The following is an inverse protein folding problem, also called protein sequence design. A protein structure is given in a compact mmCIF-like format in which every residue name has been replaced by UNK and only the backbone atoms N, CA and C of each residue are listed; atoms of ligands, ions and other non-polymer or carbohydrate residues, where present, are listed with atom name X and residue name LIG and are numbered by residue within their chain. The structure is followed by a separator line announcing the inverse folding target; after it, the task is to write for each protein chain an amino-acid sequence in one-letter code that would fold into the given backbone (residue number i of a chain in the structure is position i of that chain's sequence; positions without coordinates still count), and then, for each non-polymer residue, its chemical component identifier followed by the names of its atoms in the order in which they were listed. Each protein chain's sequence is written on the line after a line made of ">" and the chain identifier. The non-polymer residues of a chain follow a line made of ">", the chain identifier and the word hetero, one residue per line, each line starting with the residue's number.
data_IF_876195990381
#
_entry.id   IF_876195990381
#
_cell.length_a   1.000
_cell.length_b   1.000
_cell.length_c   1.000
_cell.angle_alpha   90.00
_cell.angle_beta   90.00
_cell.angle_gamma   90.00
#
_symmetry.space_group_name_H-M   'P 1'
#
loop_
_entity.id
_entity.type
_entity.pdbx_description
1 polymer ?
#
# COMPACT_ATOMS: atom_id res chain seq x y z
N UNK A 1 -27.67 14.54 -4.11
CA UNK A 1 -27.60 14.58 -5.17
C UNK A 1 -27.43 12.98 -5.73
N UNK A 2 -28.10 12.39 -6.71
CA UNK A 2 -27.82 10.82 -6.88
C UNK A 2 -26.89 10.53 -8.34
N UNK A 3 -26.30 10.04 -8.54
CA UNK A 3 -25.79 9.70 -9.53
C UNK A 3 -26.19 8.21 -10.21
N UNK A 4 -26.50 8.02 -11.31
CA UNK A 4 -26.96 6.66 -11.95
C UNK A 4 -25.59 5.71 -12.01
N UNK A 5 -25.13 4.87 -12.32
CA UNK A 5 -24.12 4.29 -12.56
C UNK A 5 -24.67 2.94 -13.09
N UNK A 6 -24.03 3.17 -14.20
CA UNK A 6 -24.21 1.69 -15.12
C UNK A 6 -23.58 0.54 -14.46
N UNK A 7 -23.80 -0.50 -14.17
CA UNK A 7 -23.51 -2.29 -13.89
C UNK A 7 -23.95 -3.10 -15.44
N UNK A 8 -22.40 -4.12 -15.06
CA UNK A 8 -22.11 -4.80 -16.19
C UNK A 8 -23.75 -5.95 -16.24
N UNK A 9 -24.19 -6.37 -14.98
CA UNK A 9 -25.46 -7.31 -15.05
C UNK A 9 -25.91 -7.02 -13.03
N UNK A 10 -26.49 -7.63 -12.87
CA UNK A 10 -26.69 -8.08 -11.23
C UNK A 10 -25.26 -8.71 -10.85
N UNK A 11 -25.14 -10.03 -11.57
CA UNK A 11 -24.34 -11.15 -10.68
C UNK A 11 -23.21 -9.91 -11.07
N UNK A 12 -22.43 -9.22 -11.74
CA UNK A 12 -21.41 -8.58 -12.16
C UNK A 12 -21.25 -7.03 -10.76
N UNK A 13 -22.89 -6.61 -10.23
CA UNK A 13 -23.29 -5.79 -9.02
C UNK A 13 -22.61 -6.66 -7.80
N UNK A 14 -22.88 -8.29 -7.60
CA UNK A 14 -22.63 -8.73 -6.74
C UNK A 14 -20.90 -9.07 -6.18
N UNK A 15 -20.67 -9.08 -7.67
CA UNK A 15 -19.18 -9.66 -7.40
C UNK A 15 -18.29 -8.08 -7.20
N UNK A 16 -18.92 -7.07 -7.51
CA UNK A 16 -18.65 -5.71 -7.05
C UNK A 16 -18.52 -5.53 -5.48
N UNK A 17 -19.88 -6.16 -4.87
CA UNK A 17 -20.30 -5.70 -3.54
C UNK A 17 -19.44 -6.83 -2.87
N UNK A 18 -19.20 -7.94 -2.95
CA UNK A 18 -17.66 -8.82 -2.67
C UNK A 18 -16.53 -8.14 -2.93
N UNK A 19 -15.94 -7.39 -3.83
CA UNK A 19 -15.06 -6.64 -3.70
C UNK A 19 -14.80 -5.57 -2.68
N UNK A 20 -15.84 -4.63 -2.64
CA UNK A 20 -15.80 -3.70 -2.06
C UNK A 20 -15.97 -4.45 -0.18
N UNK A 21 -16.70 -5.38 0.09
CA UNK A 21 -16.79 -5.80 1.23
C UNK A 21 -15.34 -6.51 2.02
N UNK A 22 -14.27 -7.00 0.97
CA UNK A 22 -13.60 -7.59 0.80
C UNK A 22 -12.31 -6.69 1.02
N UNK A 23 -12.35 -5.12 0.61
CA UNK A 23 -10.96 -4.19 0.17
C UNK A 23 -11.30 -2.83 1.17
N UNK A 24 -12.94 -2.74 1.13
CA UNK A 24 -12.79 -2.03 3.07
C UNK A 24 -12.22 -2.33 4.18
N UNK A 25 -11.55 -1.18 4.52
CA UNK A 25 -10.96 -1.46 6.09
C UNK A 25 -12.38 -1.61 6.96
N UNK A 26 -11.84 -1.86 8.03
CA UNK A 26 -12.97 -1.86 8.85
C UNK A 26 -14.13 -0.68 9.36
N UNK A 27 -15.25 -0.55 9.33
CA UNK A 27 -16.44 0.10 9.23
C UNK A 27 -16.67 0.85 8.04
N UNK A 28 -15.55 0.90 6.76
CA UNK A 28 -15.99 1.04 5.31
C UNK A 28 -16.95 0.93 4.91
N UNK A 29 -16.89 -0.11 4.82
CA UNK A 29 -18.69 -0.77 4.20
C UNK A 29 -19.64 -1.31 5.48
N UNK A 30 -20.85 -0.57 4.88
CA UNK A 30 -22.25 -0.60 6.16
C UNK A 30 -22.84 -1.46 5.26
N UNK A 31 -23.47 -2.53 5.54
CA UNK A 31 -24.80 -3.47 4.80
C UNK A 31 -26.23 -2.58 5.30
N UNK A 32 -26.83 -2.75 4.14
CA UNK A 32 -28.13 -1.64 5.14
C UNK A 32 -28.97 -2.34 5.76
N UNK A 33 -28.38 -3.35 6.60
CA UNK A 33 -29.08 -3.88 7.79
C UNK A 33 -29.03 -3.33 9.24
N UNK A 34 -27.96 -2.01 9.75
CA UNK A 34 -27.92 -1.12 10.41
C UNK A 34 -28.56 -0.13 10.87
N UNK A 35 -29.11 0.79 9.52
CA UNK A 35 -30.04 1.77 10.07
C UNK A 35 -32.04 1.27 10.34
N UNK A 36 -31.95 1.07 11.89
CA UNK A 36 -32.82 1.73 12.46
C UNK A 36 -34.34 2.44 11.95
N UNK A 37 -34.66 2.40 10.80
CA UNK A 37 -35.82 2.70 10.17
C UNK A 37 -36.61 2.57 8.64
N UNK A 38 -36.62 1.17 8.32
CA UNK A 38 -37.70 0.82 7.24
C UNK A 38 -37.42 -0.29 6.64
N UNK A 39 -38.81 -1.49 7.20
CA UNK A 39 -38.99 -2.81 6.92
C UNK A 39 -38.75 -3.19 4.99
N UNK A 40 -37.85 -2.35 4.51
CA UNK A 40 -38.00 -2.72 2.83
C UNK A 40 -36.66 -2.28 1.89
N UNK A 41 -35.19 -2.40 2.87
CA UNK A 41 -33.83 -2.01 2.49
C UNK A 41 -33.87 -3.24 1.27
N UNK A 42 -33.66 -3.07 0.22
CA UNK A 42 -32.88 -3.97 -0.66
C UNK A 42 -31.87 -4.76 -0.31
N UNK A 43 -31.63 -6.02 -0.20
CA UNK A 43 -30.41 -6.27 0.18
C UNK A 43 -28.99 -6.19 -0.28
N UNK A 44 -29.34 -5.66 -1.55
CA UNK A 44 -28.19 -4.62 -2.76
C UNK A 44 -27.78 -3.72 -2.14
N UNK A 45 -28.64 -2.89 -1.46
CA UNK A 45 -28.04 -1.79 -0.81
C UNK A 45 -27.13 -2.10 -0.01
N UNK A 46 -25.93 -0.75 0.38
CA UNK A 46 -24.75 -0.27 1.21
C UNK A 46 -24.55 0.68 1.20
N UNK A 47 -23.55 1.31 2.17
CA UNK A 47 -23.26 2.78 2.37
C UNK A 47 -21.41 2.46 2.22
N UNK A 48 -20.57 2.95 2.08
CA UNK A 48 -19.16 2.86 1.57
C UNK A 48 -18.67 4.33 2.66
N UNK A 49 -18.00 4.44 3.35
CA UNK A 49 -18.18 5.67 4.27
C UNK A 49 -16.60 5.96 4.39
N UNK A 50 -16.61 7.28 3.43
CA UNK A 50 -15.10 8.10 3.07
C UNK A 50 -14.44 8.96 4.64
N UNK A 51 -15.17 9.33 5.50
CA UNK A 51 -14.99 9.86 7.15
C UNK A 51 -15.54 9.71 7.86
N UNK A 52 -15.68 8.67 9.31
CA UNK A 52 -16.69 8.71 9.81
C UNK A 52 -16.97 9.86 10.43
N UNK A 53 -17.83 9.98 11.80
CA UNK A 53 -17.78 11.01 12.34
C UNK A 53 -16.50 11.79 13.11
N UNK A 54 -16.52 13.18 13.13
CA UNK A 54 -17.66 13.94 13.23
C UNK A 54 -18.09 14.52 11.98
N UNK A 55 -17.46 14.71 10.98
CA UNK A 55 -17.35 14.81 9.49
C UNK A 55 -18.33 13.57 8.70
N UNK A 56 -19.42 13.27 9.14
CA UNK A 56 -19.51 11.65 8.58
C UNK A 56 -19.74 12.35 7.13
N UNK A 57 -18.78 11.46 6.16
CA UNK A 57 -19.32 11.47 5.09
C UNK A 57 -19.32 9.86 3.82
N UNK A 58 -20.07 9.66 3.34
CA UNK A 58 -20.13 8.26 2.80
C UNK A 58 -21.26 8.67 1.49
N UNK A 59 -21.02 7.39 0.36
CA UNK A 59 -21.38 6.93 -0.44
C UNK A 59 -23.06 6.57 0.00
N UNK A 60 -24.20 6.53 -0.33
CA UNK A 60 -24.95 5.38 -0.24
C UNK A 60 -25.31 4.94 -1.34
N UNK A 61 -25.30 3.50 -1.70
CA UNK A 61 -25.37 2.89 -2.96
C UNK A 61 -26.61 1.99 -2.86
N UNK A 62 -27.17 2.28 -3.77
CA UNK A 62 -29.17 1.21 -3.72
C UNK A 62 -28.80 0.86 -5.42
N UNK A 63 -28.62 -0.60 -4.79
CA UNK A 63 -28.39 -1.70 -6.29
C UNK A 63 -29.63 -1.50 -6.90
N UNK A 64 -28.98 -2.25 -8.33
CA UNK A 64 -30.43 -2.55 -9.33
C UNK A 64 -31.44 -3.22 -8.62
N UNK A 65 -32.32 -2.78 -8.80
CA UNK A 65 -33.90 -3.29 -8.98
C UNK A 65 -33.94 -4.25 -10.18
N UNK A 66 -34.38 -5.61 -9.65
CA UNK A 66 -34.83 -6.81 -10.72
C UNK A 66 -35.99 -6.06 -11.58
N UNK A 67 -36.15 -5.12 -12.82
CA UNK A 67 -37.05 -5.08 -13.19
C UNK A 67 -37.13 -6.09 -14.25
N UNK A 68 -38.10 -6.97 -14.49
CA UNK A 68 -38.32 -8.19 -15.65
C UNK A 68 -38.42 -7.83 -17.35
N UNK A 69 -37.81 -6.67 -17.32
CA UNK A 69 -37.82 -6.01 -18.67
C UNK A 69 -36.32 -6.77 -19.52
N UNK A 70 -36.29 -8.24 -20.18
CA UNK A 70 -35.10 -8.48 -20.61
C UNK A 70 -34.55 -7.99 -21.95
N UNK A 71 -33.69 -6.83 -20.93
CA UNK A 71 -32.96 -5.48 -21.82
C UNK A 71 -32.28 -4.36 -22.04
N UNK A 72 -32.53 -4.35 -20.10
CA UNK A 72 -32.40 -2.97 -19.89
C UNK A 72 -30.62 -3.30 -19.09
N UNK A 73 -30.10 -2.45 -19.66
CA UNK A 73 -28.62 -2.40 -18.74
C UNK A 73 -29.15 -2.09 -17.36
N UNK A 74 -27.95 -2.55 -16.16
CA UNK A 74 -28.77 -2.39 -15.30
C UNK A 74 -28.11 -1.82 -14.43
N UNK A 75 -28.68 -0.70 -13.63
CA UNK A 75 -28.16 0.72 -12.73
C UNK A 75 -28.07 0.50 -11.53
N UNK A 76 -27.12 0.73 -10.92
CA UNK A 76 -27.58 1.34 -9.28
C UNK A 76 -27.26 2.79 -9.76
N UNK A 77 -27.89 3.10 -7.86
CA UNK A 77 -27.26 4.90 -7.78
C UNK A 77 -26.72 4.52 -6.51
N UNK A 78 -26.22 5.72 -6.43
CA UNK A 78 -24.54 6.28 -5.95
C UNK A 78 -25.10 7.67 -5.14
N UNK A 79 -25.37 7.83 -4.12
CA UNK A 79 -25.43 9.00 -3.45
C UNK A 79 -24.50 9.72 -2.58
N UNK A 80 -23.99 10.73 -2.70
CA UNK A 80 -23.05 11.47 -1.60
C UNK A 80 -24.18 12.01 -0.54
N UNK A 81 -23.91 11.10 0.64
CA UNK A 81 -24.17 11.44 2.18
C UNK A 81 -23.14 12.22 2.95
N UNK A 82 -23.49 13.78 3.27
CA UNK A 82 -22.58 14.10 4.14
C UNK A 82 -23.33 15.33 4.87
N UNK A 83 -24.29 14.94 6.25
CA UNK A 83 -24.76 15.24 6.86
C UNK A 83 -24.29 16.87 7.54
N UNK A 84 -22.92 16.34 8.42
CA UNK A 84 -22.38 17.24 9.24
C UNK A 84 -21.22 18.20 8.46
N UNK A 85 -20.85 17.73 7.25
CA UNK A 85 -19.66 18.67 6.24
C UNK A 85 -20.09 19.58 5.93
N UNK A 86 -19.01 20.81 5.47
CA UNK A 86 -19.30 22.13 5.16
C UNK A 86 -19.67 22.25 4.01
N UNK A 87 -20.02 23.47 3.13
CA UNK A 87 -20.68 23.62 1.75
C UNK A 87 -19.36 23.47 0.66
N UNK A 88 -18.66 23.53 0.96
CA UNK A 88 -17.52 23.60 0.09
C UNK A 88 -16.76 22.07 0.17
N UNK A 89 -16.60 21.58 1.25
CA UNK A 89 -16.14 19.91 1.24
C UNK A 89 -17.55 19.26 0.38
N UNK A 90 -18.79 19.43 0.63
CA UNK A 90 -19.76 18.84 -0.14
C UNK A 90 -19.34 18.55 -1.64
N UNK A 91 -19.20 20.65 -1.70
CA UNK A 91 -19.20 20.77 -3.61
C UNK A 91 -18.23 20.18 -3.96
N UNK A 92 -16.29 20.30 -3.24
CA UNK A 92 -15.54 19.52 -3.82
C UNK A 92 -15.58 17.71 -4.07
N UNK A 93 -16.22 16.94 -3.45
CA UNK A 93 -16.33 16.19 -3.37
C UNK A 93 -17.43 15.97 -4.88
N UNK A 94 -18.27 16.67 -4.61
CA UNK A 94 -19.20 16.21 -5.89
C UNK A 94 -18.15 16.90 -6.98
N UNK A 95 -18.04 17.56 -7.35
CA UNK A 95 -16.81 18.20 -8.47
C UNK A 95 -15.94 16.74 -8.91
N UNK A 96 -15.29 16.21 -7.86
CA UNK A 96 -14.38 14.79 -7.80
C UNK A 96 -15.12 13.76 -8.74
N UNK A 97 -16.50 13.25 -7.99
CA UNK A 97 -17.04 12.70 -8.62
C UNK A 97 -17.26 12.87 -10.08
N UNK A 98 -18.18 13.84 -10.58
CA UNK A 98 -18.15 14.31 -11.64
C UNK A 98 -16.91 14.56 -12.82
N UNK A 99 -15.57 14.29 -12.34
CA UNK A 99 -14.94 14.27 -13.22
C UNK A 99 -14.56 12.83 -13.55
N UNK A 100 -14.50 12.20 -12.47
CA UNK A 100 -13.91 10.54 -12.64
C UNK A 100 -14.98 10.14 -13.42
N UNK A 101 -16.10 10.62 -13.32
CA UNK A 101 -17.27 9.67 -14.44
C UNK A 101 -17.53 10.55 -15.61
N UNK A 102 -16.63 11.44 -15.72
CA UNK A 102 -16.11 12.22 -17.43
C UNK A 102 -15.09 11.85 -18.06
N UNK A 103 -14.11 10.66 -17.46
CA UNK A 103 -13.15 10.18 -17.78
C UNK A 103 -13.18 9.13 -18.97
N UNK A 104 -12.66 9.06 -19.80
CA UNK A 104 -13.33 8.23 -21.09
C UNK A 104 -12.92 6.50 -20.77
N UNK A 105 -11.50 6.50 -19.83
CA UNK A 105 -11.50 5.05 -19.35
C UNK A 105 -12.23 4.59 -18.43
N UNK A 106 -12.89 5.18 -17.61
CA UNK A 106 -14.10 5.09 -16.34
C UNK A 106 -15.58 4.48 -17.29
N UNK A 107 -15.86 4.43 -18.50
CA UNK A 107 -16.57 3.85 -19.26
C UNK A 107 -15.95 2.53 -19.54
N UNK A 108 -14.28 1.92 -19.19
CA UNK A 108 -13.66 0.57 -19.65
C UNK A 108 -13.67 -0.03 -18.14
N UNK A 109 -13.79 0.77 -16.91
CA UNK A 109 -14.12 0.05 -15.65
C UNK A 109 -15.11 -0.96 -15.31
N UNK A 110 -14.24 -2.27 -15.11
CA UNK A 110 -15.16 -3.69 -14.74
C UNK A 110 -15.96 -3.39 -13.69
N UNK A 111 -15.77 -2.37 -12.32
CA UNK A 111 -16.29 -2.43 -11.01
C UNK A 111 -16.38 -1.04 -10.81
N UNK A 112 -17.09 -0.12 -11.21
CA UNK A 112 -17.50 1.25 -11.65
C UNK A 112 -17.54 2.27 -10.28
N UNK A 113 -18.40 1.65 -9.09
CA UNK A 113 -18.46 2.13 -8.24
C UNK A 113 -17.50 1.57 -7.08
N UNK A 114 -16.86 0.88 -7.33
CA UNK A 114 -15.35 0.29 -6.63
C UNK A 114 -14.81 1.72 -6.98
N UNK A 115 -14.44 1.96 -8.63
CA UNK A 115 -13.67 2.64 -8.49
C UNK A 115 -13.63 4.38 -8.44
N UNK A 116 -14.91 4.39 -8.13
CA UNK A 116 -15.74 5.83 -7.70
C UNK A 116 -15.06 6.06 -6.42
N UNK A 117 -15.25 4.81 -5.48
CA UNK A 117 -14.86 5.25 -4.43
C UNK A 117 -13.35 5.24 -4.05
N UNK A 118 -12.65 4.12 -4.70
CA UNK A 118 -11.11 4.37 -4.87
C UNK A 118 -10.34 5.68 -5.51
N UNK A 119 -11.73 6.29 -6.17
CA UNK A 119 -10.79 7.71 -6.70
C UNK A 119 -10.96 8.99 -5.62
N UNK A 120 -12.05 8.40 -5.03
CA UNK A 120 -12.19 9.28 -3.85
C UNK A 120 -11.67 9.19 -2.85
N UNK A 121 -11.28 8.04 -2.09
CA UNK A 121 -10.13 7.58 -1.29
C UNK A 121 -8.82 7.80 -1.49
N UNK A 122 -8.30 8.21 -2.43
CA UNK A 122 -7.16 8.27 -2.95
C UNK A 122 -6.72 10.13 -2.87
N UNK A 123 -7.73 10.74 -3.38
CA UNK A 123 -7.68 12.32 -3.05
C UNK A 123 -7.95 12.55 -1.92
N UNK A 124 -8.70 11.87 -1.18
CA UNK A 124 -8.67 11.90 0.67
C UNK A 124 -6.98 12.14 1.12
N UNK A 125 -6.25 10.26 0.40
CA UNK A 125 -5.12 10.05 1.24
C UNK A 125 -4.09 11.26 0.60
N UNK A 126 -4.42 11.71 -0.79
CA UNK A 126 -3.37 12.59 -1.24
C UNK A 126 -3.52 14.00 -0.93
N UNK A 127 -4.67 14.15 0.27
CA UNK A 127 -4.86 15.92 0.60
C UNK A 127 -5.77 16.75 0.17
N UNK A 128 -6.00 16.25 -1.13
CA UNK A 128 -7.00 16.99 -1.59
C UNK A 128 -8.59 17.15 -0.98
N UNK A 129 -8.31 16.50 -0.33
CA UNK A 129 -9.87 16.49 0.42
C UNK A 129 -9.30 16.12 1.87
N UNK A 130 -9.67 17.22 2.87
CA UNK A 130 -9.35 17.20 4.11
C UNK A 130 -10.39 17.51 4.69
N UNK A 131 -10.68 16.53 6.24
CA UNK A 131 -11.74 16.75 6.81
C UNK A 131 -11.23 17.18 8.45
N UNK A 132 -12.23 17.65 8.94
CA UNK A 132 -12.05 18.60 10.19
C UNK A 132 -11.38 17.18 10.97
N UNK A 133 -10.28 17.67 11.85
CA UNK A 133 -9.20 16.54 12.38
C UNK A 133 -10.29 15.96 13.62
N UNK A 134 -10.20 14.80 13.65
CA UNK A 134 -10.89 13.98 14.99
C UNK A 134 -10.76 14.21 16.31
N UNK A 135 -11.06 14.84 17.27
CA UNK A 135 -10.93 14.88 18.45
C UNK A 135 -10.91 13.49 18.84
N UNK A 136 -9.87 12.60 18.72
CA UNK A 136 -9.54 11.50 19.63
C UNK A 136 -8.58 12.00 20.94
N UNK A 137 -8.99 11.42 21.88
CA UNK A 137 -8.10 11.33 22.87
C UNK A 137 -7.55 10.68 23.67
N UNK A 138 -5.97 10.78 23.69
CA UNK A 138 -5.42 9.60 24.18
C UNK A 138 -4.47 8.77 22.96
N UNK A 139 -3.00 8.65 22.94
CA UNK A 139 -2.73 8.71 24.13
C UNK A 139 -1.32 9.54 23.85
N UNK A 140 -0.37 10.54 24.62
CA UNK A 140 0.81 11.16 25.20
C UNK A 140 2.06 10.30 24.61
N UNK A 141 2.63 9.97 24.18
CA UNK A 141 3.76 9.32 24.45
C UNK A 141 4.62 10.07 25.30
N UNK A 142 5.33 9.69 26.53
CA UNK A 142 6.46 10.09 27.37
C UNK A 142 7.48 10.48 26.67
N UNK A 143 8.35 11.87 26.23
CA UNK A 143 9.58 11.94 25.84
C UNK A 143 10.78 10.81 26.17
N UNK A 144 11.33 10.09 25.29
CA UNK A 144 12.50 9.25 25.48
C UNK A 144 13.69 10.33 25.54
N UNK A 145 14.01 10.90 27.07
CA UNK A 145 15.09 11.74 26.77
C UNK A 145 16.34 10.63 26.60
N UNK A 146 17.22 10.99 25.16
CA UNK A 146 18.06 10.77 25.10
C UNK A 146 19.00 10.54 26.13
N UNK A 147 19.40 9.44 26.66
CA UNK A 147 20.87 8.67 27.30
C UNK A 147 21.70 8.32 26.00
N UNK A 148 22.62 9.02 26.02
CA UNK A 148 23.79 7.98 25.18
C UNK A 148 24.41 7.31 25.79
N UNK A 149 24.06 6.03 25.79
CA UNK A 149 24.68 5.15 25.70
C UNK A 149 25.90 4.35 24.85
N UNK A 150 27.34 4.82 25.43
CA UNK A 150 28.61 4.37 24.50
C UNK A 150 28.06 3.52 23.02
N UNK A 151 28.53 3.60 22.34
CA UNK A 151 28.46 2.70 21.17
C UNK A 151 29.08 1.76 21.61
N UNK A 152 28.50 0.58 22.41
CA UNK A 152 28.75 -1.42 22.36
C UNK A 152 28.76 -1.95 21.44
N UNK A 153 29.91 -2.27 20.06
CA UNK A 153 29.40 -2.63 18.82
C UNK A 153 28.78 -4.23 19.70
N UNK A 154 27.66 -3.95 19.01
CA UNK A 154 26.62 -5.28 19.16
C UNK A 154 27.43 -6.25 18.27
N UNK A 155 27.94 -7.29 18.44
CA UNK A 155 28.33 -8.99 17.38
C UNK A 155 26.83 -9.46 16.80
N UNK A 156 25.61 -8.31 17.04
CA UNK A 156 24.75 -9.06 16.05
C UNK A 156 23.57 -8.28 16.07
N UNK A 157 23.13 -8.34 14.82
CA UNK A 157 21.69 -7.31 14.99
C UNK A 157 20.45 -7.85 14.22
N UNK A 158 18.77 -7.62 14.59
CA UNK A 158 18.05 -8.53 13.96
C UNK A 158 18.01 -7.69 12.68
N UNK A 159 17.16 -8.44 11.73
CA UNK A 159 17.29 -7.96 10.26
C UNK A 159 15.84 -8.52 9.69
N UNK A 160 15.07 -7.54 9.06
CA UNK A 160 13.78 -8.62 8.82
C UNK A 160 13.58 -8.27 7.08
N UNK A 161 13.27 -9.60 6.29
CA UNK A 161 12.86 -9.38 5.04
C UNK A 161 11.24 -9.37 4.93
N UNK A 162 10.72 -8.37 4.19
CA UNK A 162 9.02 -8.50 3.71
C UNK A 162 8.78 -8.62 2.22
N UNK A 163 7.82 -8.79 2.16
CA UNK A 163 7.02 -8.80 0.52
C UNK A 163 5.71 -8.76 0.81
N UNK A 164 5.39 -7.39 0.06
CA UNK A 164 3.78 -6.83 -0.17
C UNK A 164 3.62 -7.16 -1.18
N UNK A 165 2.10 -7.84 -1.13
CA UNK A 165 1.61 -7.98 -2.34
C UNK A 165 0.58 -6.76 -2.74
N UNK A 166 0.01 -5.95 -3.98
CA UNK A 166 -1.00 -4.84 -3.58
C UNK A 166 -1.07 -5.20 -5.59
N UNK A 167 -2.58 -4.89 -5.67
CA UNK A 167 -3.51 -4.53 -7.13
C UNK A 167 -2.32 -4.42 -7.90
N UNK A 168 -2.13 -3.08 -7.49
CA UNK A 168 -1.09 -2.27 -8.67
C UNK A 168 -0.21 -0.81 -7.82
N UNK A 169 0.34 -0.81 -8.77
CA UNK A 169 1.94 0.01 -8.47
C UNK A 169 1.78 0.85 -9.46
N UNK A 170 0.53 1.68 -9.78
CA UNK A 170 0.74 3.12 -10.62
C UNK A 170 0.57 4.66 -10.41
N UNK A 171 0.96 4.60 -8.75
CA UNK A 171 0.41 5.57 -8.31
C UNK A 171 2.14 6.24 -8.11
N UNK A 172 2.50 7.94 -9.53
CA UNK A 172 3.57 8.60 -8.83
C UNK A 172 3.75 8.21 -7.70
N UNK A 173 2.94 8.69 -6.82
CA UNK A 173 2.83 9.50 -5.51
C UNK A 173 3.67 8.67 -4.64
N UNK A 174 2.82 7.20 -4.59
CA UNK A 174 3.28 5.71 -3.85
C UNK A 174 4.29 5.27 -4.39
N UNK A 175 5.07 5.54 -5.37
CA UNK A 175 6.51 5.40 -6.29
C UNK A 175 7.70 6.46 -5.17
N UNK A 176 7.35 7.78 -5.32
CA UNK A 176 7.95 8.76 -4.71
C UNK A 176 8.18 8.54 -3.25
N UNK A 177 7.17 8.57 -2.37
CA UNK A 177 7.35 8.01 -1.10
C UNK A 177 7.98 6.63 -0.54
N UNK A 178 7.95 5.54 -1.23
CA UNK A 178 8.50 3.76 -1.02
C UNK A 178 10.22 4.68 -1.14
N UNK A 179 10.08 5.43 -2.27
CA UNK A 179 11.59 6.02 -2.77
C UNK A 179 12.07 7.02 -1.58
N UNK A 180 11.42 7.66 -0.78
CA UNK A 180 11.74 8.25 0.40
C UNK A 180 11.86 7.96 1.51
N UNK A 181 11.08 7.28 1.59
CA UNK A 181 10.91 6.10 2.99
C UNK A 181 12.38 5.06 2.95
N UNK A 182 12.17 4.58 1.77
CA UNK A 182 13.87 3.33 1.53
C UNK A 182 15.07 4.73 2.04
N UNK A 183 15.13 5.42 2.08
CA UNK A 183 16.56 6.73 1.87
C UNK A 183 16.18 7.01 3.16
N UNK A 184 15.44 7.07 4.03
CA UNK A 184 15.20 7.83 5.40
C UNK A 184 15.18 6.68 6.03
N UNK A 185 14.60 5.40 6.19
CA UNK A 185 14.76 4.31 6.84
C UNK A 185 15.80 3.34 6.71
N UNK A 186 16.77 3.80 6.05
CA UNK A 186 18.11 3.05 5.50
C UNK A 186 17.91 1.28 5.09
N UNK A 187 16.27 1.21 4.23
CA UNK A 187 15.83 0.03 4.01
C UNK A 187 16.56 -0.06 2.60
N UNK A 188 16.86 -1.38 2.29
CA UNK A 188 16.65 -1.61 0.61
C UNK A 188 15.34 -2.18 -0.10
N UNK A 189 14.99 -1.39 -1.18
CA UNK A 189 13.46 -1.79 -1.20
C UNK A 189 14.24 -2.49 -2.94
N UNK A 190 12.80 -3.36 -3.30
CA UNK A 190 12.57 -3.50 -4.80
C UNK A 190 10.85 -3.53 -5.11
N UNK A 191 10.62 -2.69 -6.33
CA UNK A 191 8.88 -2.34 -6.53
C UNK A 191 9.13 -3.15 -7.89
N UNK A 192 8.24 -4.01 -8.02
CA UNK A 192 7.42 -4.68 -9.37
C UNK A 192 6.62 -3.41 -9.69
N UNK A 193 6.61 -2.68 -10.39
CA UNK A 193 5.29 -1.86 -10.49
C UNK A 193 4.39 -2.40 -11.70
N UNK A 194 2.86 -1.97 -11.70
CA UNK A 194 1.80 -2.27 -12.76
C UNK A 194 1.25 -3.66 -12.14
N UNK A 195 0.56 -4.61 -12.84
CA UNK A 195 -0.54 -5.96 -12.10
C UNK A 195 -0.19 -6.82 -12.09
N UNK A 196 0.15 -7.94 -11.16
CA UNK A 196 0.16 -7.25 -10.20
C UNK A 196 1.38 -6.58 -9.45
N UNK A 197 1.55 -5.98 -8.24
CA UNK A 197 2.47 -5.09 -7.78
C UNK A 197 2.79 -5.83 -6.87
N UNK A 198 4.03 -5.68 -6.92
CA UNK A 198 4.90 -6.30 -5.27
C UNK A 198 5.99 -5.11 -4.80
N UNK A 199 6.47 -5.33 -3.72
CA UNK A 199 7.45 -4.46 -2.85
C UNK A 199 8.08 -5.22 -1.90
N UNK A 200 9.02 -5.30 -1.68
CA UNK A 200 9.80 -6.28 -1.42
C UNK A 200 11.04 -5.32 -0.27
N UNK A 201 11.32 -5.37 0.89
CA UNK A 201 11.64 -4.41 1.73
C UNK A 201 12.82 -5.03 2.40
N UNK A 202 14.39 -4.96 2.96
CA UNK A 202 15.28 -5.77 3.66
C UNK A 202 15.88 -5.02 4.31
N UNK A 203 16.03 -4.97 6.03
CA UNK A 203 17.08 -3.73 6.54
C UNK A 203 16.98 -4.15 8.20
N UNK A 204 17.69 -3.56 9.24
CA UNK A 204 17.13 -3.75 10.66
C UNK A 204 15.55 -3.90 10.72
N UNK A 205 15.53 -4.69 11.49
CA UNK A 205 13.91 -5.17 12.05
C UNK A 205 13.57 -3.89 12.06
N UNK A 206 14.03 -3.03 12.81
CA UNK A 206 13.23 -1.57 13.93
C UNK A 206 12.96 -0.61 12.29
N UNK A 207 13.85 -1.03 11.24
CA UNK A 207 13.42 0.42 10.45
C UNK A 207 12.66 -0.41 9.40
N UNK A 208 12.51 -1.60 8.95
CA UNK A 208 11.58 -2.43 8.05
C UNK A 208 9.95 -2.42 8.82
N UNK A 209 10.13 -2.87 10.09
CA UNK A 209 8.71 -2.98 10.96
C UNK A 209 8.33 -1.30 10.58
N UNK A 210 8.75 0.01 10.75
CA UNK A 210 8.53 1.05 10.40
C UNK A 210 8.17 1.38 9.26
N UNK A 211 8.69 0.81 7.83
CA UNK A 211 8.52 0.60 7.00
C UNK A 211 6.87 -0.20 6.30
N UNK A 212 6.72 -1.38 7.36
CA UNK A 212 5.50 -1.74 6.74
C UNK A 212 4.35 -0.93 7.40
N UNK A 213 4.80 -0.19 8.80
CA UNK A 213 3.52 -0.21 9.55
C UNK A 213 2.89 1.54 8.48
N UNK A 214 4.10 2.12 8.08
CA UNK A 214 4.23 3.16 6.91
C UNK A 214 3.33 2.83 5.28
N UNK A 215 3.60 1.64 5.20
CA UNK A 215 3.19 1.05 3.64
C UNK A 215 1.43 0.66 4.22
N UNK A 216 1.34 0.11 5.17
CA UNK A 216 -0.10 -0.51 5.32
C UNK A 216 -0.90 0.91 6.45
N UNK A 217 -0.54 2.05 6.34
CA UNK A 217 -0.76 3.31 6.86
C UNK A 217 -1.43 3.78 5.18
N UNK A 218 -0.67 3.37 4.51
CA UNK A 218 -1.56 4.32 3.27
C UNK A 218 -2.70 3.67 2.48
N UNK A 219 -3.55 2.88 2.98
CA UNK A 219 -4.75 2.70 2.36
C UNK A 219 -4.69 1.89 0.91
N UNK A 220 -3.59 1.40 0.60
CA UNK A 220 -3.47 0.52 -0.88
C UNK A 220 -4.44 -0.39 -1.19
N UNK A 221 -5.19 -0.59 -2.52
CA UNK A 221 -5.93 -1.49 -2.40
C UNK A 221 -5.60 -2.92 -2.67
N UNK A 222 -6.29 -3.78 -2.08
CA UNK A 222 -5.43 -5.11 -2.04
C UNK A 222 -4.45 -5.25 -1.76
N UNK A 223 -3.43 -4.80 -0.76
CA UNK A 223 -2.62 -4.59 0.04
C UNK A 223 -2.51 -5.73 1.13
N UNK A 224 -1.72 -6.45 0.62
CA UNK A 224 -1.36 -7.87 1.64
C UNK A 224 0.43 -8.16 2.02
N UNK A 225 0.66 -8.01 3.34
CA UNK A 225 1.81 -8.56 3.83
C UNK A 225 1.87 -9.98 3.65
N UNK A 226 2.51 -10.70 2.41
CA UNK A 226 2.91 -12.09 2.19
C UNK A 226 3.81 -12.66 2.63
N UNK A 227 4.99 -12.01 2.65
CA UNK A 227 6.29 -12.61 3.83
C UNK A 227 7.12 -11.70 4.79
N UNK A 228 7.23 -12.02 6.13
CA UNK A 228 8.29 -11.25 6.60
C UNK A 228 8.97 -12.55 7.27
N UNK A 229 10.33 -12.15 6.85
CA UNK A 229 11.12 -12.93 7.71
C UNK A 229 11.71 -12.43 8.27
N UNK A 230 12.49 -12.74 9.56
CA UNK A 230 13.47 -12.12 10.55
C UNK A 230 14.42 -12.89 10.52
N UNK A 231 15.82 -12.66 10.71
CA UNK A 231 16.91 -13.38 10.74
C UNK A 231 17.91 -12.40 11.42
N UNK A 232 18.78 -13.11 12.02
CA UNK A 232 20.14 -12.28 12.83
C UNK A 232 21.33 -12.49 11.53
N UNK A 233 21.96 -10.64 11.96
CA UNK A 233 23.09 -10.62 11.08
C UNK A 233 24.20 -10.85 12.25
N UNK A 234 25.54 -11.83 12.03
CA UNK A 234 26.62 -11.71 12.96
C UNK A 234 27.44 -11.06 12.51
N UNK A 235 28.61 -10.04 13.08
CA UNK A 235 29.51 -9.41 12.62
C UNK A 235 30.52 -10.55 12.14
N UNK A 236 31.49 -10.66 11.32
CA UNK A 236 32.61 -11.31 11.08
C UNK A 236 33.24 -10.81 12.09
N UNK A 237 33.80 -11.67 12.55
CA UNK A 237 35.07 -11.54 12.97
C UNK A 237 36.54 -11.01 13.13
N UNK A 238 36.59 -10.82 12.02
CA UNK A 238 37.70 -10.89 11.25
C UNK A 238 38.06 -9.15 10.45
N UNK A 239 36.36 -8.62 10.49
CA UNK A 239 36.39 -6.90 9.75
C UNK A 239 37.18 -6.44 10.96
N UNK A 240 37.98 -5.51 10.62
CA UNK A 240 38.70 -4.67 11.02
C UNK A 240 37.51 -3.65 12.09
N UNK A 241 37.63 -3.44 13.20
CA UNK A 241 37.14 -1.95 13.75
C UNK A 241 36.88 -0.61 13.33
N UNK A 242 37.67 -0.33 12.10
CA UNK A 242 37.97 0.73 11.46
C UNK A 242 36.39 1.15 10.67
N UNK A 243 36.03 1.89 11.55
CA UNK A 243 34.65 2.79 10.14
C UNK A 243 33.51 2.23 10.28
N UNK A 244 33.39 1.23 10.33
CA UNK A 244 32.24 0.26 9.94
C UNK A 244 31.51 0.11 11.02
N UNK A 245 29.79 0.65 11.53
CA UNK A 245 29.21 0.12 12.60
C UNK A 245 28.47 -1.23 12.37
N UNK A 246 28.24 -2.01 13.45
CA UNK A 246 27.50 -3.67 12.38
C UNK A 246 26.35 -3.46 12.06
N UNK A 247 25.82 -2.28 12.22
CA UNK A 247 24.70 -1.74 11.58
C UNK A 247 24.73 -1.38 9.86
N UNK A 248 25.92 -0.95 9.65
CA UNK A 248 26.31 -0.35 8.32
C UNK A 248 26.96 -1.97 7.53
N UNK A 249 27.63 -2.68 8.31
CA UNK A 249 27.92 -4.19 7.63
C UNK A 249 26.96 -4.56 7.26
N UNK A 250 26.37 -4.99 7.99
CA UNK A 250 24.44 -5.57 8.05
C UNK A 250 23.40 -5.31 6.97
N UNK A 251 23.44 -4.43 6.86
CA UNK A 251 23.30 -3.80 5.76
C UNK A 251 23.53 -3.53 4.21
N UNK A 252 24.81 -3.87 4.35
CA UNK A 252 25.47 -3.77 2.93
C UNK A 252 25.79 -5.20 2.63
N UNK A 253 25.52 -6.63 3.56
CA UNK A 253 25.19 -7.36 3.52
C UNK A 253 23.82 -8.44 3.44
N UNK A 254 22.59 -7.89 3.57
CA UNK A 254 21.82 -7.62 2.71
C UNK A 254 21.55 -8.19 1.39
N UNK A 255 20.99 -9.45 1.30
CA UNK A 255 20.73 -10.07 -0.20
C UNK A 255 20.09 -9.01 -0.88
N UNK A 256 19.15 -8.27 -0.46
CA UNK A 256 18.39 -6.93 -1.97
C UNK A 256 19.64 -6.01 -1.98
N UNK A 257 20.92 -6.01 -1.06
CA UNK A 257 21.63 -4.72 -1.44
C UNK A 257 22.57 -4.67 -2.25
N UNK A 258 23.01 -6.15 -2.55
CA UNK A 258 23.52 -7.22 -3.33
C UNK A 258 23.00 -6.74 -5.12
N UNK A 259 23.87 -5.67 -5.61
CA UNK A 259 24.19 -5.35 -6.86
C UNK A 259 22.52 -4.86 -7.40
N UNK A 260 22.45 -3.81 -6.48
CA UNK A 260 21.32 -2.92 -6.05
C UNK A 260 21.47 -1.52 -7.10
N UNK A 261 20.83 -1.08 -7.78
CA UNK A 261 21.20 -0.27 -8.62
C UNK A 261 22.04 0.86 -8.08
N UNK A 262 21.57 1.79 -6.64
CA UNK A 262 21.90 2.90 -5.86
C UNK A 262 23.62 2.48 -5.32
N UNK A 263 23.20 0.90 -5.07
CA UNK A 263 25.06 1.09 -5.41
C UNK A 263 25.78 1.04 -6.16
N UNK A 264 25.82 0.89 -7.80
CA UNK A 264 26.42 0.57 -9.07
C UNK A 264 26.68 2.16 -9.68
N UNK A 265 27.72 2.55 -8.81
CA UNK A 265 27.82 4.23 -9.19
C UNK A 265 29.36 4.15 -9.16
N UNK A 266 29.92 2.64 -10.35
CA UNK A 266 31.38 1.83 -10.55
C UNK A 266 31.05 1.36 -12.40
N UNK A 267 30.82 2.64 -12.91
CA UNK A 267 31.14 2.25 -14.41
C UNK A 267 32.60 1.76 -14.77
N UNK A 268 32.84 0.44 -14.78
CA UNK A 268 33.59 -0.18 -15.51
C UNK A 268 35.33 0.68 -16.17
N UNK A 269 36.37 -0.05 -14.81
CA UNK A 269 37.05 -0.57 -15.76
C UNK A 269 37.78 -1.98 -14.73
N UNK A 270 38.34 -2.50 -15.19
CA UNK A 270 38.48 -3.90 -14.99
C UNK A 270 39.17 -4.06 -13.39
N UNK A 271 38.84 -5.11 -12.51
CA UNK A 271 39.63 -5.36 -11.49
C UNK A 271 38.82 -5.81 -10.69
N UNK A 272 39.01 -7.30 -10.32
CA UNK A 272 38.79 -8.59 -9.40
C UNK A 272 38.61 -7.80 -8.24
N UNK A 273 38.11 -8.41 -7.24
CA UNK A 273 37.87 -8.14 -5.30
C UNK A 273 38.00 -6.88 -4.97
N UNK A 274 37.03 -6.17 -5.77
CA UNK A 274 36.90 -4.83 -4.52
C UNK A 274 35.86 -5.62 -3.07
N UNK A 275 36.83 -5.86 -2.35
CA UNK A 275 36.51 -5.91 -0.89
C UNK A 275 35.14 -4.76 -0.34
N UNK A 276 34.23 -5.13 -0.28
CA UNK A 276 33.33 -4.41 1.16
C UNK A 276 33.11 -3.92 1.69
N UNK A 277 34.76 -2.94 2.14
CA UNK A 277 34.91 -2.64 3.60
C UNK A 277 34.44 -0.61 2.91
N UNK A 278 34.53 -0.39 1.63
CA UNK A 278 34.66 0.70 1.37
C UNK A 278 33.28 1.21 0.39
N UNK A 279 32.28 0.41 0.28
CA UNK A 279 31.15 0.67 -0.25
C UNK A 279 30.59 2.30 0.50
N UNK A 280 30.37 2.65 -0.20
CA UNK A 280 29.41 3.79 0.33
C UNK A 280 27.74 3.55 -0.05
N UNK A 281 27.26 3.13 1.39
CA UNK A 281 26.04 2.61 1.66
C UNK A 281 24.90 3.91 1.38
N UNK A 282 24.14 3.70 0.62
CA UNK A 282 23.20 3.97 0.09
C UNK A 282 21.78 3.29 -0.61
N UNK A 283 20.92 2.88 0.69
CA UNK A 283 19.96 2.33 0.44
C UNK A 283 18.97 2.87 -0.30
N UNK A 284 18.24 2.28 -0.95
CA UNK A 284 17.15 3.17 -1.83
C UNK A 284 16.03 1.87 -2.76
N UNK A 285 15.92 2.36 -3.47
CA UNK A 285 14.68 1.22 -4.38
C UNK A 285 14.77 0.82 -5.67
N UNK A 286 15.13 -0.02 -6.43
CA UNK A 286 15.03 -0.70 -7.36
C UNK A 286 13.53 -1.11 -8.15
N UNK A 287 13.34 -0.38 -9.46
CA UNK A 287 12.12 -0.92 -10.32
C UNK A 287 12.27 -2.22 -10.83
N UNK A 288 12.08 -2.73 -10.58
CA UNK A 288 11.94 -4.19 -11.59
C UNK A 288 10.47 -4.20 -12.68
N UNK A 289 10.87 -4.62 -13.84
CA UNK A 289 9.27 -4.41 -14.59
C UNK A 289 8.71 -5.80 -14.61
N UNK A 290 9.66 -6.73 -15.01
CA UNK A 290 8.89 -8.33 -15.48
C UNK A 290 9.25 -9.03 -13.78
N UNK A 291 8.13 -9.95 -13.95
CA UNK A 291 8.47 -11.31 -12.70
C UNK A 291 9.16 -11.90 -12.60
N UNK A 292 9.81 -12.54 -13.91
CA UNK A 292 11.05 -13.26 -14.37
C UNK A 292 11.94 -12.51 -13.78
N UNK A 293 12.35 -11.33 -14.33
CA UNK A 293 13.60 -10.65 -13.43
C UNK A 293 13.57 -10.82 -12.40
N UNK A 294 12.45 -10.01 -11.54
CA UNK A 294 12.68 -10.19 -9.72
C UNK A 294 12.62 -11.57 -9.01
N UNK A 295 12.34 -12.82 -10.01
CA UNK A 295 12.41 -14.13 -9.34
C UNK A 295 14.22 -14.33 -9.65
N UNK A 296 14.53 -14.39 -10.73
CA UNK A 296 15.89 -14.01 -11.30
C UNK A 296 16.86 -13.37 -10.22
N UNK A 297 16.65 -11.90 -9.58
CA UNK A 297 17.59 -11.23 -8.72
C UNK A 297 16.80 -11.47 -7.95
N UNK A 298 16.49 -12.50 -7.45
CA UNK A 298 15.94 -12.57 -5.56
C UNK A 298 16.61 -14.14 -5.61
N UNK A 299 16.95 -14.85 -6.66
CA UNK A 299 17.58 -16.17 -6.57
C UNK A 299 18.87 -16.12 -7.19
N UNK A 300 19.48 -15.10 -7.69
CA UNK A 300 20.54 -14.55 -7.67
C UNK A 300 21.55 -14.11 -6.72
N UNK A 301 20.32 -13.69 -5.81
CA UNK A 301 21.26 -12.89 -4.50
C UNK A 301 21.16 -13.92 -2.97
N UNK A 302 20.74 -15.00 -3.08
CA UNK A 302 20.58 -16.11 -2.38
C UNK A 302 19.85 -15.86 -1.57
N UNK A 303 18.31 -15.15 -1.84
CA UNK A 303 16.79 -15.47 -1.23
C UNK A 303 16.38 -16.82 -1.14
N UNK A 304 16.21 -17.65 -0.44
CA UNK A 304 15.44 -18.64 -0.05
C UNK A 304 14.27 -18.71 -0.56
N UNK A 305 14.09 -19.81 -1.98
CA UNK A 305 12.99 -20.05 -2.28
C UNK A 305 11.93 -20.32 -2.11
N UNK A 306 11.51 -20.95 -0.78
CA UNK A 306 10.67 -20.50 0.17
C UNK A 306 10.58 -19.25 0.44
N UNK A 307 11.08 -18.85 1.02
CA UNK A 307 10.05 -17.47 0.72
C UNK A 307 9.52 -16.47 0.22
N UNK A 308 9.66 -16.21 -1.15
CA UNK A 308 9.05 -15.58 -2.39
C UNK A 308 8.55 -16.51 -3.41
N UNK A 309 8.78 -17.94 -2.98
CA UNK A 309 7.75 -18.65 -4.28
C UNK A 309 5.92 -18.32 -3.90
N UNK A 310 5.49 -18.83 -2.45
CA UNK A 310 3.92 -18.66 -1.97
C UNK A 310 3.62 -16.79 -2.15
N UNK A 311 4.82 -16.18 -1.73
CA UNK A 311 4.19 -14.57 -1.73
C UNK A 311 4.01 -13.87 -3.15
N UNK A 312 4.89 -14.52 -3.96
CA UNK A 312 4.87 -14.33 -5.29
C UNK A 312 3.57 -14.67 -6.60
N UNK A 313 3.06 -15.79 -5.56
CA UNK A 313 1.96 -17.05 -6.31
C UNK A 313 2.09 -17.65 -7.18
N UNK A 314 3.91 -17.80 -7.20
CA UNK A 314 4.35 -18.84 -8.41
C UNK A 314 3.76 -20.39 -8.04
N UNK A 315 3.36 -20.63 -9.72
CA UNK A 315 3.60 -22.19 -9.43
C UNK A 315 4.53 -23.21 -9.32
N UNK A 316 4.60 -24.16 -8.15
CA UNK A 316 5.40 -25.55 -8.53
C UNK A 316 5.56 -26.08 -8.81
#
# INVERSE_FOLDING_TARGET
>A
MAYVIPVKSIDGFVEEVELLQNSCAEGEFRPASDTAASSRSNPRDFDLVLNPEPEEVLLRIQGPQEDGASGSRSRASLMLCAPSADSGLVQKLKCMIESRLAEEDFEQAEYKIYDIFLFLQGAISDGDIVFAPQRDASLEEPGVQDLAVPPSFEAELRMTRCIFWSHHLKSTTKKKNIRAWCSELRVWGITRPGYPAFLLFEGSEEDVDEMIKRIKDQNWHALSLRACVRYTYTRPAQVPNEGSSTHDLALLHCPLAQNHSSNNNTTDTGGSHASATNAKLRPGVEEIETMSDLVGRLRAVGVPEAEYTEALGLRT
#
